data_IF_518427732776
#
_entry.id   IF_518427732776
#
_cell.length_a   1.000
_cell.length_b   1.000
_cell.length_c   1.000
_cell.angle_alpha   90.00
_cell.angle_beta   90.00
_cell.angle_gamma   90.00
#
_symmetry.space_group_name_H-M   'P 1'
#
loop_
_entity.id
_entity.type
_entity.pdbx_description
1 polymer ?
#
# COMPACT_ATOMS: atom_id res chain seq x y z
N UNK A 1 -28.13 -38.60 17.85
CA UNK A 1 -27.26 -40.19 18.33
C UNK A 1 -26.10 -39.24 17.09
N UNK A 2 -25.21 -40.60 17.47
CA UNK A 2 -23.90 -39.88 16.75
C UNK A 2 -23.59 -41.38 15.53
N UNK A 3 -24.17 -41.63 14.41
CA UNK A 3 -23.86 -42.52 13.63
C UNK A 3 -22.62 -43.36 13.39
N UNK A 4 -22.00 -44.46 14.17
CA UNK A 4 -20.90 -44.98 14.47
C UNK A 4 -20.22 -45.14 12.74
N UNK A 5 -18.97 -45.30 12.86
CA UNK A 5 -18.18 -45.59 11.44
C UNK A 5 -18.77 -47.40 11.22
N UNK A 6 -19.04 -48.21 11.82
CA UNK A 6 -19.82 -49.42 11.15
C UNK A 6 -21.40 -49.50 10.93
N UNK A 7 -22.09 -48.56 11.44
CA UNK A 7 -23.45 -47.89 10.83
C UNK A 7 -23.12 -47.73 9.52
N UNK A 8 -22.12 -46.35 9.39
CA UNK A 8 -21.92 -45.92 8.21
C UNK A 8 -21.45 -46.78 6.58
N UNK A 9 -20.60 -47.61 7.01
CA UNK A 9 -20.24 -48.75 6.11
C UNK A 9 -21.48 -49.51 5.71
N UNK A 10 -22.12 -49.84 6.31
CA UNK A 10 -23.27 -50.76 6.08
C UNK A 10 -24.61 -50.37 4.89
N UNK A 11 -24.57 -48.53 6.06
CA UNK A 11 -25.49 -47.69 4.37
C UNK A 11 -24.87 -47.53 3.81
N UNK A 12 -24.06 -47.61 3.13
CA UNK A 12 -22.63 -47.11 2.07
C UNK A 12 -22.80 -48.60 1.41
N UNK A 13 -22.38 -49.64 1.90
CA UNK A 13 -22.46 -50.77 1.46
C UNK A 13 -24.15 -51.15 0.85
N UNK A 14 -24.85 -51.13 1.55
CA UNK A 14 -26.59 -51.27 0.98
C UNK A 14 -26.68 -50.95 -0.20
N UNK A 15 -26.44 -48.83 -0.17
CA UNK A 15 -26.37 -48.40 -1.13
C UNK A 15 -25.74 -48.61 -2.73
N UNK A 16 -25.02 -49.22 -2.39
CA UNK A 16 -23.59 -49.45 -3.69
C UNK A 16 -24.76 -51.24 -3.98
N UNK A 17 -25.06 -51.95 -3.09
CA UNK A 17 -25.46 -53.23 -3.48
C UNK A 17 -26.96 -52.91 -4.39
N UNK A 18 -27.82 -51.53 -3.84
CA UNK A 18 -29.03 -51.71 -4.74
C UNK A 18 -28.84 -50.73 -6.25
N UNK A 19 -27.51 -50.29 -6.52
CA UNK A 19 -27.08 -49.67 -7.85
C UNK A 19 -26.64 -50.68 -8.61
N UNK A 20 -26.64 -52.01 -8.51
CA UNK A 20 -26.11 -53.22 -8.82
C UNK A 20 -26.90 -54.46 -9.52
N UNK A 21 -28.41 -54.48 -8.41
CA UNK A 21 -29.17 -55.45 -8.43
C UNK A 21 -30.48 -54.97 -7.60
N UNK A 22 -31.63 -55.42 -8.02
CA UNK A 22 -32.88 -55.07 -7.72
C UNK A 22 -32.96 -55.40 -5.93
N UNK A 23 -33.45 -54.65 -5.54
CA UNK A 23 -33.41 -54.78 -3.95
C UNK A 23 -34.82 -54.85 -3.24
N UNK A 24 -35.38 -55.60 -2.26
CA UNK A 24 -36.72 -55.43 -1.91
C UNK A 24 -37.53 -53.87 -1.68
N UNK A 25 -38.48 -53.81 -1.55
CA UNK A 25 -39.21 -52.59 -1.48
C UNK A 25 -38.94 -51.66 -0.57
N UNK A 26 -38.54 -52.43 0.73
CA UNK A 26 -38.27 -51.46 2.13
C UNK A 26 -36.93 -51.12 2.22
N UNK A 27 -35.68 -51.95 0.95
CA UNK A 27 -34.62 -51.22 1.27
C UNK A 27 -34.65 -50.37 -0.20
N UNK A 28 -35.27 -50.50 -0.68
CA UNK A 28 -35.39 -49.41 -1.78
C UNK A 28 -35.98 -48.06 -1.17
N UNK A 29 -36.59 -47.92 -0.51
CA UNK A 29 -37.07 -46.69 0.06
C UNK A 29 -35.98 -46.42 1.21
N UNK A 30 -35.29 -47.17 2.29
CA UNK A 30 -33.88 -46.70 2.45
C UNK A 30 -32.70 -46.06 1.58
N UNK A 31 -32.75 -46.63 0.54
CA UNK A 31 -31.81 -45.91 -0.38
C UNK A 31 -31.72 -44.66 -1.30
N UNK A 32 -33.06 -44.49 -1.40
CA UNK A 32 -34.01 -44.04 -2.07
C UNK A 32 -33.51 -42.16 -1.27
N UNK A 33 -34.06 -42.77 0.11
CA UNK A 33 -33.96 -41.55 1.23
C UNK A 33 -32.60 -41.62 1.44
N UNK A 34 -31.78 -42.35 1.61
CA UNK A 34 -29.62 -42.11 2.07
C UNK A 34 -29.51 -41.36 0.58
N UNK A 35 -29.93 -41.48 -0.22
CA UNK A 35 -29.64 -40.94 -1.42
C UNK A 35 -29.93 -39.17 -1.64
N UNK A 36 -31.21 -38.58 -0.66
CA UNK A 36 -31.25 -37.32 -0.81
C UNK A 36 -33.32 -37.17 -1.49
N UNK A 37 -33.87 -38.06 -1.79
CA UNK A 37 -34.73 -38.02 -1.80
C UNK A 37 -35.81 -37.72 -0.37
N UNK A 38 -36.74 -37.23 -0.83
CA UNK A 38 -37.57 -36.67 0.94
C UNK A 38 -38.72 -37.97 0.79
N UNK A 39 -38.95 -38.12 2.14
CA UNK A 39 -40.03 -39.06 2.77
C UNK A 39 -41.28 -39.18 1.95
N UNK A 40 -41.22 -37.52 0.94
CA UNK A 40 -42.61 -37.13 0.58
C UNK A 40 -42.98 -37.72 -1.16
N UNK A 41 -41.49 -37.57 -1.85
CA UNK A 41 -41.12 -37.87 -2.81
C UNK A 41 -41.42 -39.87 -3.03
N UNK A 42 -40.73 -40.15 -1.92
CA UNK A 42 -40.71 -41.63 -1.67
C UNK A 42 -41.91 -41.89 -1.41
N UNK A 43 -42.76 -41.34 -0.97
CA UNK A 43 -44.51 -41.22 -0.65
C UNK A 43 -45.00 -41.44 -2.01
N UNK A 44 -44.87 -40.71 -2.88
CA UNK A 44 -45.82 -40.41 -4.62
C UNK A 44 -45.27 -41.15 -5.18
N UNK A 45 -43.94 -42.01 -4.82
CA UNK A 45 -43.34 -43.02 -5.83
C UNK A 45 -44.16 -44.29 -5.85
N UNK A 46 -44.36 -44.53 -4.18
CA UNK A 46 -45.06 -45.92 -4.20
C UNK A 46 -46.20 -45.75 -3.59
N UNK A 47 -47.12 -45.12 -3.83
CA UNK A 47 -48.83 -44.87 -3.64
C UNK A 47 -49.13 -45.11 -2.11
N UNK A 48 -47.68 -43.93 -1.55
CA UNK A 48 -47.85 -44.56 0.10
C UNK A 48 -48.23 -42.44 0.88
N UNK A 49 -48.12 -42.72 1.86
CA UNK A 49 -48.16 -41.26 3.03
C UNK A 49 -46.80 -40.88 3.05
N UNK A 50 -46.18 -39.69 3.71
CA UNK A 50 -44.74 -39.60 4.18
C UNK A 50 -45.02 -40.63 5.59
N UNK A 51 -45.73 -40.71 6.54
CA UNK A 51 -45.61 -41.24 7.73
C UNK A 51 -45.55 -42.62 7.46
N UNK A 52 -46.41 -43.23 6.29
CA UNK A 52 -46.16 -44.65 6.52
C UNK A 52 -44.68 -44.59 6.02
N UNK A 53 -44.20 -44.30 5.10
CA UNK A 53 -42.86 -44.56 4.56
C UNK A 53 -41.87 -44.03 5.80
N UNK A 54 -42.15 -43.24 6.58
CA UNK A 54 -41.37 -43.03 7.68
C UNK A 54 -41.37 -44.31 8.87
N UNK A 55 -43.14 -45.06 8.71
CA UNK A 55 -42.91 -46.28 9.88
C UNK A 55 -42.18 -47.33 9.31
N UNK A 56 -42.18 -47.68 7.85
CA UNK A 56 -42.18 -48.79 6.63
C UNK A 56 -40.11 -48.77 7.42
N UNK A 57 -39.29 -47.59 7.15
CA UNK A 57 -37.97 -47.07 7.04
C UNK A 57 -37.71 -47.60 9.01
N UNK A 58 -38.44 -47.38 9.67
CA UNK A 58 -37.73 -47.41 11.22
C UNK A 58 -38.17 -48.74 11.78
N UNK A 59 -39.25 -49.34 11.49
CA UNK A 59 -40.00 -50.58 11.53
C UNK A 59 -39.38 -51.83 11.05
N UNK A 60 -39.65 -51.92 9.67
CA UNK A 60 -39.05 -53.04 9.30
C UNK A 60 -38.05 -52.58 8.03
N UNK A 61 -37.25 -51.60 8.29
CA UNK A 61 -35.85 -51.97 7.70
C UNK A 61 -34.53 -51.74 9.01
N UNK A 62 -33.44 -52.39 9.11
CA UNK A 62 -32.65 -52.15 9.70
C UNK A 62 -31.88 -50.79 10.68
N UNK A 63 -32.55 -50.00 9.54
CA UNK A 63 -32.16 -48.82 9.57
C UNK A 63 -33.26 -47.74 9.92
N UNK A 64 -33.11 -46.91 10.29
CA UNK A 64 -34.09 -45.72 11.17
C UNK A 64 -34.04 -44.27 10.49
N UNK A 65 -34.47 -43.84 10.54
CA UNK A 65 -34.69 -41.99 9.47
C UNK A 65 -33.98 -40.96 10.46
N UNK A 66 -33.81 -40.91 11.83
CA UNK A 66 -32.26 -40.40 12.69
C UNK A 66 -31.08 -40.96 12.03
N UNK A 67 -31.00 -41.97 12.26
CA UNK A 67 -29.58 -42.60 11.73
C UNK A 67 -29.74 -42.35 9.76
N UNK A 68 -30.27 -42.22 9.06
CA UNK A 68 -30.10 -41.92 7.38
C UNK A 68 -30.01 -40.22 7.65
N UNK A 69 -30.68 -39.84 8.18
CA UNK A 69 -30.84 -38.02 8.49
C UNK A 69 -28.65 -37.38 8.32
N UNK A 70 -28.67 -38.84 9.88
CA UNK A 70 -27.29 -38.30 10.57
C UNK A 70 -25.95 -38.72 9.16
N UNK A 71 -26.21 -39.88 8.57
CA UNK A 71 -25.51 -40.33 7.27
C UNK A 71 -25.77 -39.26 6.45
N UNK A 72 -26.38 -38.55 5.79
CA UNK A 72 -26.47 -37.55 4.81
C UNK A 72 -25.90 -36.52 5.41
N UNK A 73 -26.36 -36.21 6.37
CA UNK A 73 -25.02 -34.72 7.07
C UNK A 73 -23.62 -35.07 7.17
N UNK A 74 -23.24 -36.16 7.13
CA UNK A 74 -22.04 -36.65 7.15
C UNK A 74 -21.44 -36.61 5.81
N UNK A 75 -22.01 -37.47 4.85
CA UNK A 75 -21.99 -37.23 3.52
C UNK A 75 -21.60 -36.15 2.62
N UNK A 76 -22.85 -35.47 3.07
CA UNK A 76 -22.71 -33.67 2.59
C UNK A 76 -21.70 -32.85 3.01
N UNK A 77 -21.07 -33.10 4.49
CA UNK A 77 -20.01 -32.63 4.77
C UNK A 77 -18.42 -32.74 4.01
N UNK A 78 -18.46 -34.04 3.98
CA UNK A 78 -17.73 -34.75 3.52
C UNK A 78 -17.36 -34.31 1.84
N UNK A 79 -18.37 -34.14 0.88
CA UNK A 79 -19.02 -33.59 -0.53
C UNK A 79 -18.66 -32.32 -0.49
N UNK A 80 -18.92 -31.46 0.92
CA UNK A 80 -18.45 -29.93 0.66
C UNK A 80 -16.88 -29.76 0.94
N UNK A 81 -16.42 -30.90 1.83
CA UNK A 81 -15.00 -30.88 2.62
C UNK A 81 -13.91 -31.03 1.45
N UNK A 82 -14.35 -31.97 0.38
CA UNK A 82 -13.46 -32.51 -0.63
C UNK A 82 -13.68 -31.44 -1.87
N UNK A 83 -14.76 -30.47 -1.69
CA UNK A 83 -15.10 -29.56 -3.09
C UNK A 83 -14.28 -28.20 -2.46
N UNK A 84 -14.51 -28.29 -1.57
CA UNK A 84 -13.57 -27.32 -0.56
C UNK A 84 -12.70 -27.27 -0.94
N UNK A 85 -11.79 -28.29 -0.18
CA UNK A 85 -10.08 -28.56 -0.71
C UNK A 85 -9.85 -28.61 -2.59
N UNK A 86 -10.59 -29.24 -3.08
CA UNK A 86 -10.36 -29.07 -4.74
C UNK A 86 -10.26 -27.57 -5.45
N UNK A 87 -11.24 -26.34 -4.46
CA UNK A 87 -11.35 -25.36 -5.08
C UNK A 87 -10.45 -24.46 -4.42
N UNK A 88 -9.91 -25.22 -3.45
CA UNK A 88 -8.51 -23.88 -2.79
C UNK A 88 -7.09 -24.50 -3.67
N UNK A 89 -6.98 -25.85 -4.11
CA UNK A 89 -6.06 -26.17 -4.88
C UNK A 89 -6.02 -25.31 -5.91
N UNK A 90 -7.14 -25.34 -6.47
CA UNK A 90 -7.69 -24.77 -7.81
C UNK A 90 -6.96 -23.37 -7.77
N UNK A 91 -7.81 -22.64 -6.80
CA UNK A 91 -7.63 -21.03 -6.38
C UNK A 91 -5.77 -21.09 -5.98
N UNK A 92 -5.15 -22.05 -5.90
CA UNK A 92 -3.91 -21.72 -5.75
C UNK A 92 -2.62 -21.81 -6.90
N UNK A 93 -3.43 -22.51 -7.67
CA UNK A 93 -2.74 -22.50 -9.09
C UNK A 93 -3.72 -21.31 -10.20
N UNK A 94 -4.85 -21.12 -9.92
CA UNK A 94 -5.43 -20.28 -10.64
C UNK A 94 -5.72 -18.44 -10.17
N UNK A 95 -4.57 -18.14 -9.56
CA UNK A 95 -4.84 -16.87 -8.77
C UNK A 95 -5.05 -15.74 -9.78
N UNK A 96 -6.37 -15.08 -9.99
CA UNK A 96 -6.80 -13.96 -10.55
C UNK A 96 -7.89 -14.34 -11.85
N UNK A 97 -7.86 -15.57 -12.08
CA UNK A 97 -9.05 -16.00 -12.72
C UNK A 97 -10.08 -15.73 -12.42
N UNK A 98 -11.22 -15.48 -13.10
CA UNK A 98 -12.85 -15.62 -12.40
C UNK A 98 -13.64 -16.20 -11.67
N UNK A 99 -14.42 -16.09 -10.52
CA UNK A 99 -15.21 -17.48 -10.08
C UNK A 99 -16.00 -18.24 -11.31
N UNK A 100 -16.14 -17.34 -12.38
CA UNK A 100 -17.10 -18.09 -13.02
C UNK A 100 -16.38 -19.51 -13.60
N UNK A 101 -15.11 -19.50 -13.75
CA UNK A 101 -14.46 -20.24 -14.34
C UNK A 101 -14.37 -21.38 -13.44
N UNK A 102 -13.86 -21.92 -12.56
CA UNK A 102 -14.06 -22.46 -11.28
C UNK A 102 -15.49 -22.88 -11.20
N UNK A 103 -16.79 -22.03 -11.33
CA UNK A 103 -18.29 -22.49 -11.20
C UNK A 103 -18.33 -23.52 -12.40
N UNK A 104 -18.09 -23.34 -13.39
CA UNK A 104 -17.77 -24.15 -14.59
C UNK A 104 -17.29 -25.50 -14.69
N UNK A 105 -16.07 -25.30 -13.91
CA UNK A 105 -14.90 -26.52 -13.75
C UNK A 105 -15.57 -27.52 -12.81
N UNK A 106 -16.13 -27.15 -11.89
CA UNK A 106 -16.48 -28.03 -10.39
C UNK A 106 -17.84 -28.39 -10.71
N UNK A 107 -18.92 -27.74 -11.66
CA UNK A 107 -19.87 -27.71 -11.89
C UNK A 107 -20.84 -27.03 -10.85
N UNK A 108 -20.64 -26.08 -10.15
CA UNK A 108 -21.06 -25.33 -8.77
C UNK A 108 -21.34 -24.04 -9.04
N UNK A 109 -22.27 -23.61 -8.85
CA UNK A 109 -23.10 -21.82 -8.67
C UNK A 109 -21.65 -21.38 -8.47
N UNK A 110 -21.50 -20.20 -9.06
CA UNK A 110 -20.42 -19.02 -8.53
C UNK A 110 -20.88 -18.49 -6.90
N UNK A 111 -21.85 -18.30 -6.49
CA UNK A 111 -22.24 -18.08 -5.13
C UNK A 111 -21.72 -18.80 -3.98
N UNK A 112 -21.95 -20.58 -4.73
CA UNK A 112 -21.51 -21.78 -3.94
C UNK A 112 -19.62 -21.62 -3.90
N UNK A 113 -19.18 -21.32 -5.21
CA UNK A 113 -18.02 -21.21 -4.83
C UNK A 113 -17.58 -20.35 -3.89
N UNK A 114 -17.72 -19.02 -4.18
CA UNK A 114 -17.30 -18.11 -3.06
C UNK A 114 -17.49 -18.11 -2.08
N UNK A 115 -18.66 -19.11 -1.43
CA UNK A 115 -18.64 -19.13 0.24
C UNK A 115 -17.67 -20.37 0.29
N UNK A 116 -17.28 -21.38 -0.61
CA UNK A 116 -16.46 -22.34 -0.17
C UNK A 116 -14.87 -21.84 0.12
N UNK A 117 -14.69 -20.54 -0.90
CA UNK A 117 -13.59 -20.33 -0.68
C UNK A 117 -13.52 -19.19 0.33
N UNK A 118 -14.36 -18.51 0.92
CA UNK A 118 -14.86 -17.66 1.68
C UNK A 118 -13.62 -15.97 1.46
N UNK A 119 -12.95 -15.65 2.26
CA UNK A 119 -11.92 -14.34 1.51
C UNK A 119 -11.46 -14.83 0.83
N UNK A 120 -10.55 -16.43 0.46
CA UNK A 120 -10.04 -16.38 -1.08
C UNK A 120 -10.69 -15.99 -2.24
N UNK A 121 -11.99 -15.33 -2.32
CA UNK A 121 -13.10 -15.68 -3.03
C UNK A 121 -12.24 -14.43 -4.34
N UNK A 122 -12.08 -13.31 -2.86
CA UNK A 122 -11.54 -12.25 -3.65
C UNK A 122 -10.64 -11.68 -4.81
N UNK A 123 -9.27 -12.92 -4.51
CA UNK A 123 -8.49 -13.08 -5.26
C UNK A 123 -9.40 -13.87 -6.84
N UNK A 124 -10.71 -13.65 -7.20
CA UNK A 124 -11.41 -14.26 -8.24
C UNK A 124 -12.57 -13.67 -8.78
N UNK A 125 -12.49 -12.51 -7.51
CA UNK A 125 -13.92 -11.68 -8.13
C UNK A 125 -12.80 -10.77 -8.98
N UNK A 126 -14.03 -10.63 -10.28
CA UNK A 126 -13.45 -9.47 -11.05
C UNK A 126 -14.26 -8.42 -10.46
N UNK A 127 -13.58 -6.99 -10.16
CA UNK A 127 -13.43 -5.96 -9.89
C UNK A 127 -14.82 -5.47 -10.19
N UNK A 128 -16.09 -5.46 -9.82
CA UNK A 128 -17.03 -4.74 -10.67
C UNK A 128 -16.87 -3.07 -10.26
N UNK A 129 -16.47 -2.59 -11.16
CA UNK A 129 -16.41 -1.02 -11.23
C UNK A 129 -16.74 -0.13 -9.27
N UNK A 130 -15.48 0.11 -8.60
CA UNK A 130 -15.68 1.00 -7.40
C UNK A 130 -17.01 1.75 -7.60
N UNK A 131 -17.64 1.15 -6.82
CA UNK A 131 -19.33 1.97 -6.61
C UNK A 131 -18.84 2.71 -5.80
N UNK A 132 -18.48 4.38 -6.54
CA UNK A 132 -18.27 5.69 -6.15
C UNK A 132 -19.88 5.54 -5.32
N UNK A 133 -19.62 5.50 -4.34
CA UNK A 133 -20.62 6.17 -3.04
C UNK A 133 -20.61 7.58 -3.52
N UNK A 134 -21.70 8.11 -4.33
CA UNK A 134 -21.98 9.39 -4.83
C UNK A 134 -21.88 10.25 -3.83
N UNK A 135 -20.26 10.48 -3.67
CA UNK A 135 -20.19 11.75 -2.65
C UNK A 135 -21.01 13.06 -3.83
N UNK A 136 -21.76 13.51 -2.62
CA UNK A 136 -23.08 14.58 -2.74
C UNK A 136 -22.29 16.12 -3.70
N UNK A 137 -20.92 16.51 -3.34
CA UNK A 137 -20.57 17.06 -4.25
C UNK A 137 -20.18 16.59 -5.87
N UNK A 138 -20.69 17.93 -6.89
CA UNK A 138 -20.63 17.25 -8.14
C UNK A 138 -19.10 18.00 -8.42
N UNK A 139 -18.35 17.76 -9.75
CA UNK A 139 -17.29 17.92 -10.04
C UNK A 139 -17.05 19.65 -9.51
N UNK A 140 -18.18 20.15 -10.04
CA UNK A 140 -18.31 21.83 -10.73
C UNK A 140 -18.17 22.13 -8.95
N UNK A 141 -18.98 21.77 -8.33
CA UNK A 141 -18.88 22.16 -6.79
C UNK A 141 -17.14 22.32 -6.40
N UNK A 142 -16.93 21.12 -6.63
CA UNK A 142 -15.35 20.75 -6.27
C UNK A 142 -14.38 21.88 -6.78
N UNK A 143 -14.18 22.03 -8.28
CA UNK A 143 -13.84 23.11 -8.77
C UNK A 143 -13.91 24.21 -8.10
N UNK A 144 -15.16 24.73 -7.43
CA UNK A 144 -15.72 25.82 -6.95
C UNK A 144 -14.79 26.16 -5.75
N UNK A 145 -15.12 25.49 -5.25
CA UNK A 145 -14.25 25.17 -3.89
C UNK A 145 -12.89 25.34 -3.65
N UNK A 146 -11.77 24.36 -4.90
CA UNK A 146 -10.75 24.86 -5.38
C UNK A 146 -10.78 26.50 -5.35
N UNK A 147 -11.02 26.79 -6.51
CA UNK A 147 -11.19 28.18 -6.66
C UNK A 147 -11.36 29.48 -5.53
N UNK A 148 -12.58 29.23 -4.90
CA UNK A 148 -12.64 30.32 -3.83
C UNK A 148 -11.53 29.67 -2.34
N UNK A 149 -10.70 28.78 -2.18
CA UNK A 149 -9.79 28.32 -1.27
C UNK A 149 -8.44 28.88 -1.76
N UNK A 150 -8.64 29.20 -3.16
CA UNK A 150 -7.34 29.67 -3.56
C UNK A 150 -7.44 31.09 -3.99
N UNK A 151 -8.67 31.63 -3.72
CA UNK A 151 -8.46 33.14 -4.17
C UNK A 151 -8.28 34.06 -2.49
N UNK A 152 -9.23 33.16 -1.49
CA UNK A 152 -8.89 33.80 -0.03
C UNK A 152 -8.01 33.22 0.89
N UNK A 153 -6.71 32.42 0.79
CA UNK A 153 -5.82 32.18 0.83
C UNK A 153 -4.39 32.33 0.19
N UNK A 154 -4.77 32.30 -0.77
CA UNK A 154 -3.63 32.33 -1.84
C UNK A 154 -2.67 31.44 -2.25
N UNK A 155 -2.89 30.44 -1.22
CA UNK A 155 -2.51 28.62 -1.24
C UNK A 155 -3.34 27.87 -2.45
N UNK A 156 -2.46 26.70 -2.19
CA UNK A 156 -2.56 25.73 -3.71
C UNK A 156 -2.10 24.26 -2.68
N UNK A 157 -1.69 24.34 -1.66
CA UNK A 157 -1.65 23.18 -1.01
C UNK A 157 -2.73 22.20 -0.28
N UNK A 158 -2.29 20.92 -0.79
CA UNK A 158 -3.20 20.06 -0.34
C UNK A 158 -3.46 19.70 1.52
N UNK A 159 -2.76 20.22 1.83
CA UNK A 159 -3.08 20.62 3.64
C UNK A 159 -3.51 22.02 3.77
N UNK A 160 -3.00 22.80 3.20
CA UNK A 160 -3.86 24.19 3.15
C UNK A 160 -5.66 24.22 2.97
N UNK A 161 -5.57 23.50 2.21
CA UNK A 161 -6.99 23.09 1.91
C UNK A 161 -8.04 22.11 2.62
N UNK A 162 -7.32 21.32 3.04
CA UNK A 162 -8.12 20.02 4.04
C UNK A 162 -8.10 21.13 5.65
N UNK A 163 -7.25 22.07 6.14
CA UNK A 163 -7.70 22.90 7.16
C UNK A 163 -8.47 23.86 7.07
N UNK A 164 -8.33 25.00 5.30
CA UNK A 164 -9.48 25.34 4.71
C UNK A 164 -11.34 24.91 5.19
N UNK A 165 -10.64 23.76 4.17
CA UNK A 165 -12.41 22.91 4.13
C UNK A 165 -12.87 22.22 5.58
N UNK A 166 -11.90 22.22 6.65
CA UNK A 166 -12.74 22.17 8.10
C UNK A 166 -13.62 23.01 8.08
N UNK A 167 -12.79 24.32 8.69
CA UNK A 167 -13.59 25.52 9.07
C UNK A 167 -14.53 25.58 8.43
N UNK A 168 -15.03 25.30 7.08
CA UNK A 168 -16.46 25.78 6.62
C UNK A 168 -17.24 24.24 5.86
N UNK A 169 -17.00 23.47 6.91
CA UNK A 169 -17.76 21.69 6.54
C UNK A 169 -17.92 21.43 5.35
N UNK A 170 -16.94 21.71 4.74
CA UNK A 170 -16.88 21.17 2.62
C UNK A 170 -16.10 20.20 2.70
N UNK A 171 -15.96 19.50 1.82
CA UNK A 171 -15.04 18.00 1.17
C UNK A 171 -13.98 18.58 1.34
N UNK A 172 -12.98 17.53 2.19
CA UNK A 172 -11.56 17.49 2.01
C UNK A 172 -10.65 17.28 0.75
N UNK A 173 -9.23 17.46 0.90
CA UNK A 173 -8.50 17.10 -0.32
C UNK A 173 -8.83 16.08 -0.90
N UNK A 174 -8.98 15.03 -0.02
CA UNK A 174 -8.93 13.41 -0.38
C UNK A 174 -10.19 13.09 -1.17
N UNK A 175 -11.53 13.59 -0.87
CA UNK A 175 -12.46 13.66 -2.04
C UNK A 175 -12.32 14.60 -3.26
N UNK A 176 -11.31 15.56 -2.75
CA UNK A 176 -10.88 16.43 -4.72
C UNK A 176 -10.14 15.27 -5.07
N UNK A 177 -9.33 14.62 -4.50
CA UNK A 177 -8.15 13.77 -4.96
C UNK A 177 -8.74 12.35 -5.98
N UNK A 178 -9.83 11.72 -5.13
CA UNK A 178 -10.29 11.13 -5.43
C UNK A 178 -11.14 11.31 -7.23
N UNK A 179 -12.18 12.00 -6.95
CA UNK A 179 -12.57 12.63 -8.29
C UNK A 179 -12.00 12.85 -9.28
N UNK A 180 -10.89 13.82 -8.88
CA UNK A 180 -9.83 14.15 -10.34
C UNK A 180 -8.70 13.11 -10.53
N UNK A 181 -8.60 12.15 -9.85
CA UNK A 181 -7.83 11.39 -9.53
C UNK A 181 -6.09 11.63 -8.82
N UNK A 182 -5.64 12.92 -8.67
CA UNK A 182 -4.68 13.60 -7.99
C UNK A 182 -5.32 14.76 -7.59
N UNK A 183 -4.85 15.64 -6.79
CA UNK A 183 -4.47 16.77 -6.59
C UNK A 183 -4.43 17.45 -7.74
N UNK A 184 -3.08 17.58 -7.87
CA UNK A 184 -2.64 18.65 -8.79
C UNK A 184 -3.74 18.50 -10.16
N UNK A 185 -3.99 17.63 -10.37
CA UNK A 185 -4.84 17.12 -11.60
C UNK A 185 -6.34 18.40 -11.36
N UNK A 186 -7.39 18.27 -10.20
CA UNK A 186 -8.11 19.03 -9.59
C UNK A 186 -7.74 20.52 -9.68
N UNK A 187 -6.25 20.71 -9.33
CA UNK A 187 -6.14 22.19 -9.21
C UNK A 187 -5.64 22.96 -10.73
N UNK A 188 -5.45 22.23 -11.60
CA UNK A 188 -5.23 22.53 -13.34
C UNK A 188 -6.27 22.36 -13.49
N UNK A 189 -7.37 21.64 -13.45
CA UNK A 189 -8.69 21.74 -13.84
C UNK A 189 -9.55 22.60 -13.39
N UNK A 190 -9.37 23.17 -11.90
CA UNK A 190 -9.77 24.49 -11.48
C UNK A 190 -9.17 25.71 -11.81
N UNK A 191 -8.63 25.77 -12.69
CA UNK A 191 -7.24 26.89 -13.11
C UNK A 191 -6.47 27.22 -12.56
N UNK A 192 -6.19 26.71 -11.78
CA UNK A 192 -5.11 27.07 -10.64
C UNK A 192 -3.86 26.62 -10.94
N UNK A 193 -2.63 27.63 -11.90
CA UNK A 193 -1.61 27.54 -12.27
C UNK A 193 -0.73 27.04 -11.12
N UNK A 194 0.14 25.58 -10.79
CA UNK A 194 1.03 25.49 -9.89
C UNK A 194 2.57 25.67 -11.12
N UNK A 195 3.17 26.19 -10.60
CA UNK A 195 4.12 26.14 -11.30
C UNK A 195 4.68 24.54 -11.54
N UNK A 196 5.03 24.17 -13.02
CA UNK A 196 5.27 22.90 -13.22
C UNK A 196 6.23 22.21 -12.06
N UNK A 197 6.12 21.08 -11.85
CA UNK A 197 7.05 20.14 -11.45
C UNK A 197 7.70 19.84 -12.00
N UNK A 198 9.18 20.14 -11.81
CA UNK A 198 10.43 20.36 -13.15
C UNK A 198 9.91 18.61 -12.73
N UNK A 199 10.23 17.99 -13.79
CA UNK A 199 10.42 16.25 -13.99
C UNK A 199 11.57 16.05 -13.36
N UNK A 200 11.67 15.50 -11.82
CA UNK A 200 12.83 15.01 -11.89
C UNK A 200 13.12 13.36 -12.76
N UNK A 201 14.16 13.77 -13.58
CA UNK A 201 14.45 12.07 -14.02
C UNK A 201 14.60 11.38 -12.97
N UNK A 202 13.93 10.41 -12.88
CA UNK A 202 14.17 9.04 -12.08
C UNK A 202 14.74 8.58 -12.41
N UNK A 203 15.89 7.56 -11.48
CA UNK A 203 16.93 6.74 -11.85
C UNK A 203 16.19 5.28 -12.14
N UNK A 204 14.81 5.40 -11.40
CA UNK A 204 14.07 3.56 -12.47
C UNK A 204 13.38 4.16 -13.85
N UNK A 205 13.63 3.23 -14.45
CA UNK A 205 12.84 3.14 -15.58
C UNK A 205 11.74 2.46 -15.64
N UNK A 206 10.93 2.66 -16.36
CA UNK A 206 9.64 1.86 -16.33
C UNK A 206 9.37 0.52 -16.64
N UNK A 207 10.75 -0.21 -16.98
CA UNK A 207 11.22 -1.72 -16.85
C UNK A 207 11.86 -2.09 -15.79
N UNK A 208 12.52 -1.12 -14.77
CA UNK A 208 12.96 -1.29 -13.73
C UNK A 208 11.49 -1.51 -12.36
N UNK A 209 10.71 -0.11 -12.73
CA UNK A 209 9.45 -0.69 -12.01
C UNK A 209 8.41 -1.75 -12.30
N UNK A 210 8.69 -2.47 -12.98
CA UNK A 210 7.78 -3.72 -13.52
C UNK A 210 9.40 -4.67 -12.98
N UNK A 211 9.68 -4.62 -13.19
CA UNK A 211 11.05 -5.54 -12.89
C UNK A 211 11.10 -5.83 -11.11
N UNK A 212 10.79 -4.78 -10.39
CA UNK A 212 10.76 -5.29 -9.05
C UNK A 212 9.40 -5.56 -8.60
N UNK A 213 8.24 -5.39 -9.96
CA UNK A 213 6.55 -5.96 -9.09
C UNK A 213 7.16 -7.82 -9.79
N UNK A 214 8.00 -7.58 -10.28
CA UNK A 214 8.01 -9.38 -11.16
C UNK A 214 8.92 -9.82 -10.05
N UNK A 215 10.03 -9.32 -9.68
CA UNK A 215 10.94 -10.11 -8.87
C UNK A 215 9.92 -10.46 -7.39
N UNK A 216 9.49 -9.09 -6.85
CA UNK A 216 8.78 -9.55 -5.74
C UNK A 216 7.43 -10.44 -5.67
N UNK A 217 6.57 -10.28 -6.77
CA UNK A 217 5.77 -11.49 -6.81
C UNK A 217 5.58 -12.99 -7.24
N UNK A 218 6.81 -12.76 -7.73
CA UNK A 218 7.18 -14.34 -8.43
C UNK A 218 8.37 -15.44 -7.44
N UNK A 219 8.68 -14.34 -6.12
CA UNK A 219 9.72 -15.06 -5.42
C UNK A 219 8.47 -16.27 -4.84
N UNK A 220 9.18 -17.53 -4.25
CA UNK A 220 8.76 -18.18 -3.55
C UNK A 220 7.89 -17.84 -2.51
N UNK A 221 8.76 -17.01 -2.12
CA UNK A 221 7.53 -16.35 -0.78
C UNK A 221 7.61 -14.70 -0.81
N UNK A 222 7.12 -14.68 -2.02
CA UNK A 222 6.79 -13.12 -2.41
C UNK A 222 5.25 -12.69 -1.38
N UNK A 223 5.49 -11.60 -1.82
CA UNK A 223 4.28 -10.71 -0.96
C UNK A 223 2.64 -10.92 -1.34
N UNK A 224 1.81 -11.42 -0.66
CA UNK A 224 0.31 -11.76 -1.45
C UNK A 224 -0.56 -9.94 -0.72
N UNK A 225 -0.07 -9.63 0.07
CA UNK A 225 -1.04 -8.15 0.62
C UNK A 225 -0.42 -6.74 0.38
N UNK A 226 -0.90 -6.10 -0.03
CA UNK A 226 0.26 -4.45 -0.05
C UNK A 226 1.01 -4.28 0.59
N UNK A 227 0.68 -4.45 1.85
CA UNK A 227 1.67 -4.37 3.08
C UNK A 227 2.66 -4.81 3.12
N UNK A 228 2.37 -6.31 2.44
CA UNK A 228 3.67 -7.54 2.44
C UNK A 228 4.83 -6.77 1.65
N UNK A 229 3.70 -6.50 0.76
CA UNK A 229 4.78 -5.66 -0.56
C UNK A 229 5.57 -4.38 -0.37
N UNK A 230 5.10 -4.10 0.68
CA UNK A 230 5.77 -2.79 1.06
C UNK A 230 6.90 -2.97 1.97
N UNK A 231 6.44 -3.80 2.76
CA UNK A 231 7.73 -4.37 3.61
C UNK A 231 8.97 -5.17 2.82
N UNK A 232 8.47 -6.09 1.30
CA UNK A 232 9.56 -6.81 0.42
C UNK A 232 10.14 -5.26 0.58
N UNK A 233 9.82 -4.49 0.12
CA UNK A 233 10.89 -3.64 -1.10
C UNK A 233 11.63 -2.64 -0.18
N UNK A 234 11.26 -2.58 0.97
CA UNK A 234 11.92 -1.86 1.99
C UNK A 234 12.92 -2.21 2.82
N UNK A 235 13.07 -3.91 3.01
CA UNK A 235 13.93 -5.02 3.25
C UNK A 235 15.04 -5.29 2.23
N UNK A 236 14.78 -4.79 1.38
CA UNK A 236 16.15 -4.73 -0.04
C UNK A 236 16.56 -3.31 -0.61
N UNK A 237 17.73 -3.35 0.03
CA UNK A 237 18.71 -1.89 -0.21
C UNK A 237 18.25 -1.49 -1.66
N UNK A 238 18.41 -0.15 -2.00
CA UNK A 238 17.87 0.32 -3.21
C UNK A 238 16.90 -0.25 -4.66
N UNK A 239 15.94 -0.76 -3.78
CA UNK A 239 14.60 -1.20 -4.63
C UNK A 239 13.68 0.38 -4.42
N UNK A 240 12.97 0.19 -5.86
CA UNK A 240 11.93 1.61 -5.78
C UNK A 240 11.18 1.73 -4.56
N UNK A 241 10.28 2.09 -3.97
CA UNK A 241 8.70 2.39 -3.36
C UNK A 241 7.65 1.99 -3.95
N UNK A 242 6.67 1.23 -3.22
CA UNK A 242 4.98 0.89 -4.01
C UNK A 242 4.45 2.62 -4.66
N UNK A 243 4.94 3.51 -3.41
CA UNK A 243 4.35 4.52 -3.84
C UNK A 243 5.15 5.19 -5.31
N UNK A 244 6.47 5.54 -5.42
CA UNK A 244 7.00 5.71 -6.95
C UNK A 244 6.33 4.31 -7.60
N UNK A 245 6.87 3.31 -7.68
CA UNK A 245 6.13 2.36 -8.54
C UNK A 245 4.20 2.65 -9.04
N UNK A 246 3.72 2.71 -8.08
CA UNK A 246 2.02 2.70 -8.70
C UNK A 246 1.66 3.50 -8.80
N UNK A 247 2.37 4.94 -8.87
CA UNK A 247 2.09 6.44 -9.04
C UNK A 247 2.42 6.57 -10.20
N UNK A 248 3.73 6.42 -10.83
CA UNK A 248 4.69 6.28 -12.10
C UNK A 248 3.90 5.13 -13.37
N UNK A 249 3.72 4.27 -12.67
CA UNK A 249 2.68 3.18 -13.39
C UNK A 249 1.93 3.86 -13.91
N UNK A 250 0.84 4.26 -13.04
CA UNK A 250 -0.42 4.29 -12.94
C UNK A 250 -1.51 3.69 -12.75
N UNK A 251 -1.33 2.20 -11.87
CA UNK A 251 -1.59 1.05 -11.49
C UNK A 251 -2.43 1.03 -10.00
N UNK A 252 -3.01 0.32 -9.53
CA UNK A 252 -3.78 -0.19 -8.64
C UNK A 252 -2.90 -1.27 -8.40
N UNK A 253 -2.64 -1.23 -6.93
CA UNK A 253 -1.68 -2.65 -6.37
C UNK A 253 -2.34 -4.10 -6.70
N UNK A 254 -3.66 -4.21 -6.67
CA UNK A 254 -4.31 -5.26 -7.84
C UNK A 254 -3.53 -5.54 -9.41
N UNK A 255 -3.59 -4.50 -9.68
CA UNK A 255 -3.50 -4.61 -11.27
C UNK A 255 -1.97 -5.15 -11.02
N UNK A 256 -1.20 -4.25 -10.49
CA UNK A 256 0.23 -4.39 -10.80
C UNK A 256 0.05 -6.09 -10.73
N UNK A 257 0.15 -6.48 -9.42
CA UNK A 257 0.24 -7.25 -8.99
C UNK A 257 -0.35 -8.46 -9.83
N UNK A 258 -1.40 -8.74 -10.22
CA UNK A 258 -1.84 -9.37 -11.19
C UNK A 258 -1.22 -9.54 -12.71
N UNK A 259 -0.93 -7.88 -12.84
CA UNK A 259 -0.20 -7.86 -14.56
C UNK A 259 1.61 -8.39 -14.73
N UNK A 260 2.28 -7.84 -13.38
CA UNK A 260 3.24 -8.95 -12.82
C UNK A 260 3.88 -10.38 -13.12
N UNK A 261 2.55 -11.00 -12.12
CA UNK A 261 2.47 -12.57 -11.78
C UNK A 261 1.76 -12.95 -13.66
N UNK A 262 0.92 -12.18 -14.31
CA UNK A 262 0.86 -12.86 -15.92
C UNK A 262 2.28 -12.27 -16.67
N UNK A 263 2.97 -11.65 -16.13
CA UNK A 263 4.08 -11.57 -17.44
C UNK A 263 5.18 -12.67 -17.00
N UNK A 264 5.48 -12.99 -15.25
CA UNK A 264 6.23 -14.08 -15.08
C UNK A 264 5.96 -15.07 -15.19
N UNK A 265 4.52 -15.37 -15.36
CA UNK A 265 3.62 -16.84 -15.94
C UNK A 265 4.23 -16.94 -17.54
N UNK A 266 3.72 -16.40 -18.14
CA UNK A 266 3.57 -16.63 -19.45
C UNK A 266 4.56 -15.69 -20.71
N UNK A 267 5.81 -15.31 -20.14
CA UNK A 267 6.55 -14.09 -20.58
C UNK A 267 6.02 -13.32 -21.57
N UNK A 268 4.60 -12.66 -21.56
CA UNK A 268 4.23 -11.76 -22.93
C UNK A 268 4.46 -10.74 -21.87
N UNK A 269 4.78 -9.58 -22.27
CA UNK A 269 4.76 -8.36 -22.18
C UNK A 269 3.97 -7.38 -22.43
N UNK A 270 3.23 -6.48 -21.26
CA UNK A 270 3.03 -5.41 -22.10
C UNK A 270 3.45 -4.20 -22.69
N UNK A 271 2.95 -3.71 -23.39
CA UNK A 271 2.83 -2.13 -24.54
C UNK A 271 4.05 -1.20 -23.31
N UNK A 272 5.31 -0.96 -24.06
CA UNK A 272 6.20 -0.03 -23.53
C UNK A 272 7.01 -0.66 -22.61
N UNK A 273 7.02 -2.49 -22.23
CA UNK A 273 8.23 -2.80 -21.13
C UNK A 273 9.20 -3.45 -22.18
N UNK A 274 9.73 -4.02 -21.90
CA UNK A 274 11.33 -4.87 -22.81
C UNK A 274 11.37 -5.78 -21.93
N UNK A 275 12.23 -7.09 -22.57
CA UNK A 275 12.45 -7.99 -21.71
C UNK A 275 13.88 -8.14 -21.08
N UNK A 276 13.93 -7.04 -20.61
CA UNK A 276 14.99 -6.69 -19.72
C UNK A 276 14.32 -7.05 -18.11
N UNK A 277 13.22 -6.55 -18.03
CA UNK A 277 11.98 -6.65 -17.18
C UNK A 277 12.01 -7.84 -15.97
N UNK A 278 12.29 -9.19 -16.85
CA UNK A 278 12.46 -10.37 -16.32
C UNK A 278 14.42 -10.77 -15.97
N UNK A 279 15.49 -9.86 -16.09
CA UNK A 279 16.77 -10.00 -15.45
C UNK A 279 16.54 -9.74 -14.18
N UNK A 280 17.60 -10.65 -13.44
CA UNK A 280 17.34 -10.27 -11.97
C UNK A 280 18.66 -8.57 -11.75
N UNK A 281 18.06 -7.74 -11.25
CA UNK A 281 18.77 -6.19 -11.14
C UNK A 281 19.38 -6.41 -9.77
N UNK A 282 20.75 -5.94 -9.61
CA UNK A 282 21.58 -5.17 -8.69
C UNK A 282 21.13 -4.51 -8.40
N UNK A 283 20.13 -4.19 -7.27
CA UNK A 283 19.34 -3.01 -6.83
C UNK A 283 20.00 -1.82 -5.72
N UNK A 284 20.80 -2.29 -5.19
CA UNK A 284 22.24 -1.56 -4.78
C UNK A 284 22.93 -0.78 -5.60
N UNK A 285 23.60 -1.31 -6.62
CA UNK A 285 24.12 -0.39 -7.36
C UNK A 285 23.21 0.14 -7.90
N UNK A 286 22.23 0.30 -8.25
CA UNK A 286 21.55 1.42 -9.08
C UNK A 286 21.38 2.67 -7.81
N UNK A 287 21.41 2.11 -6.29
CA UNK A 287 21.40 3.36 -5.78
C UNK A 287 22.71 4.08 -5.20
N UNK A 288 23.85 3.40 -5.57
CA UNK A 288 24.92 4.01 -5.32
C UNK A 288 25.94 4.54 -6.41
N UNK A 289 24.99 4.38 -7.50
CA UNK A 289 25.08 5.35 -9.08
C UNK A 289 24.62 6.70 -8.94
N UNK A 290 25.95 7.14 -8.62
CA UNK A 290 25.86 8.83 -8.37
C UNK A 290 25.48 9.18 -7.36
N UNK A 291 25.47 7.87 -6.06
CA UNK A 291 25.21 8.75 -5.08
C UNK A 291 26.91 9.21 -4.10
N UNK A 292 28.09 9.20 -4.96
CA UNK A 292 28.94 9.51 -4.63
C UNK A 292 29.66 10.62 -4.10
N UNK A 293 30.55 10.66 -3.91
CA UNK A 293 31.03 12.48 -3.11
C UNK A 293 31.79 12.84 -4.60
N UNK A 294 32.36 12.48 -5.78
CA UNK A 294 33.27 12.77 -6.69
C UNK A 294 32.21 13.28 -7.79
N UNK A 295 30.88 12.42 -7.86
CA UNK A 295 29.62 12.99 -8.65
C UNK A 295 29.30 14.36 -7.85
N UNK A 296 28.82 14.39 -6.82
CA UNK A 296 28.15 16.00 -6.11
C UNK A 296 29.22 16.60 -6.45
N UNK A 297 30.29 16.53 -5.96
CA UNK A 297 31.71 17.68 -5.99
C UNK A 297 31.59 18.35 -7.59
N UNK A 298 31.78 17.18 -9.01
CA UNK A 298 31.61 17.62 -10.22
C UNK A 298 30.24 18.57 -10.26
N UNK A 299 29.26 18.17 -10.29
CA UNK A 299 27.69 18.89 -10.31
C UNK A 299 28.09 20.18 -10.00
N UNK A 300 28.76 20.27 -8.88
CA UNK A 300 29.08 21.90 -8.33
C UNK A 300 30.45 22.59 -9.12
N UNK A 301 31.06 21.90 -9.15
CA UNK A 301 32.02 22.25 -10.48
C UNK A 301 31.56 22.96 -11.51
N UNK A 302 30.93 21.60 -12.32
CA UNK A 302 29.74 22.48 -13.50
C UNK A 302 29.23 24.21 -13.56
N UNK A 303 28.62 24.36 -12.18
CA UNK A 303 27.91 25.47 -11.79
C UNK A 303 28.59 26.15 -11.35
N UNK A 304 29.90 26.02 -10.95
CA UNK A 304 31.37 27.09 -10.79
C UNK A 304 31.28 27.48 -12.17
N UNK A 305 31.98 26.41 -13.43
CA UNK A 305 31.94 27.04 -14.39
C UNK A 305 31.38 27.95 -15.34
N UNK A 306 30.05 27.70 -15.18
CA UNK A 306 29.37 28.92 -15.58
C UNK A 306 28.89 29.91 -14.82
N UNK A 307 28.61 29.55 -13.32
CA UNK A 307 28.22 31.20 -12.47
C UNK A 307 29.04 31.89 -11.70
N UNK A 308 30.47 30.81 -12.20
CA UNK A 308 32.01 31.86 -11.38
C UNK A 308 31.90 31.32 -10.08
N UNK A 309 32.68 31.51 -9.65
CA UNK A 309 33.71 30.98 -8.41
C UNK A 309 33.01 30.56 -6.96
N UNK A 310 32.53 32.03 -6.80
CA UNK A 310 30.96 32.58 -5.49
C UNK A 310 29.92 31.96 -5.78
N UNK A 311 29.63 30.59 -5.39
CA UNK A 311 28.36 29.81 -5.66
C UNK A 311 27.66 29.83 -4.24
N UNK A 312 26.63 30.66 -3.58
CA UNK A 312 25.84 30.91 -3.30
C UNK A 312 25.29 29.61 -2.99
N UNK A 313 24.16 29.00 -2.38
CA UNK A 313 23.29 27.91 -2.16
C UNK A 313 22.15 28.62 -2.94
N UNK A 314 21.55 29.43 -2.90
CA UNK A 314 20.45 30.19 -3.86
C UNK A 314 20.50 30.15 -5.26
N UNK A 315 21.98 30.80 -5.74
CA UNK A 315 22.50 30.84 -7.18
C UNK A 315 22.60 29.30 -7.37
N UNK A 316 23.43 28.15 -6.70
CA UNK A 316 23.40 27.37 -7.39
C UNK A 316 21.56 26.23 -7.33
N UNK A 317 20.88 27.05 -6.43
CA UNK A 317 19.41 26.40 -6.67
C UNK A 317 18.73 26.81 -8.07
N UNK A 318 18.96 27.94 -8.22
CA UNK A 318 18.23 28.88 -9.65
C UNK A 318 19.16 27.89 -10.81
N UNK A 319 20.16 27.69 -11.01
CA UNK A 319 21.04 27.23 -11.94
C UNK A 319 20.74 25.58 -11.82
N UNK A 320 20.43 24.78 -10.74
CA UNK A 320 19.79 23.27 -10.85
C UNK A 320 19.19 23.01 -11.47
N UNK A 321 18.01 24.37 -11.11
CA UNK A 321 16.17 24.00 -11.48
C UNK A 321 16.81 23.88 -13.26
N UNK A 322 16.74 25.23 -13.49
CA UNK A 322 17.24 24.83 -15.30
C UNK A 322 18.12 24.22 -15.79
N UNK A 323 19.52 23.39 -15.65
CA UNK A 323 19.78 22.32 -15.77
C UNK A 323 19.73 21.17 -15.17
N UNK A 324 18.62 21.01 -14.63
CA UNK A 324 17.73 19.36 -13.88
C UNK A 324 18.71 18.79 -13.42
N UNK A 325 19.56 19.59 -12.30
CA UNK A 325 20.78 18.98 -11.50
C UNK A 325 19.63 18.98 -10.30
N UNK A 326 20.54 17.98 -9.52
CA UNK A 326 20.11 17.65 -7.98
C UNK A 326 20.35 18.70 -6.98
N UNK A 327 19.35 19.01 -5.88
CA UNK A 327 19.34 19.72 -4.62
C UNK A 327 20.82 19.96 -4.34
N UNK A 328 21.17 21.29 -3.50
CA UNK A 328 22.40 21.47 -2.43
C UNK A 328 22.37 20.44 -1.66
N UNK A 329 21.11 20.45 -0.75
CA UNK A 329 20.70 18.97 0.28
C UNK A 329 21.34 17.72 -0.40
N UNK A 330 20.68 17.27 -1.47
CA UNK A 330 21.04 15.72 -2.25
C UNK A 330 22.60 15.87 -2.28
N UNK A 331 23.58 17.10 -2.76
CA UNK A 331 24.74 17.05 -3.18
C UNK A 331 25.65 17.14 -1.83
N UNK A 332 25.08 17.91 -0.82
CA UNK A 332 25.75 17.79 0.96
C UNK A 332 25.53 16.58 1.38
N UNK A 333 24.57 15.69 0.78
CA UNK A 333 24.57 14.37 1.76
C UNK A 333 25.52 13.54 1.33
N UNK A 334 25.52 13.52 -0.30
CA UNK A 334 26.26 12.50 -1.06
C UNK A 334 27.57 12.83 -0.51
N UNK A 335 28.31 13.90 -0.46
CA UNK A 335 29.50 13.94 -0.47
C UNK A 335 29.91 14.05 1.13
N UNK A 336 28.76 14.04 1.84
CA UNK A 336 28.97 14.33 3.57
C UNK A 336 29.85 15.49 4.13
N UNK A 337 29.39 16.85 3.28
CA UNK A 337 30.09 18.20 3.29
C UNK A 337 28.93 19.39 3.20
N UNK A 338 29.37 20.14 4.14
CA UNK A 338 28.70 21.47 4.20
C UNK A 338 28.63 22.26 3.16
N UNK A 339 27.64 22.92 2.51
CA UNK A 339 27.70 23.42 1.12
C UNK A 339 29.33 24.88 0.86
N UNK A 340 29.45 25.14 1.92
CA UNK A 340 30.96 25.56 1.39
C UNK A 340 31.95 24.75 1.41
N UNK A 341 31.95 24.15 2.23
CA UNK A 341 33.25 22.58 2.32
C UNK A 341 33.05 22.20 0.71
N UNK A 342 31.66 21.65 0.43
CA UNK A 342 31.19 21.13 -1.23
C UNK A 342 31.70 22.22 -2.04
N UNK A 343 31.70 23.40 -2.20
CA UNK A 343 31.48 24.77 -2.78
C UNK A 343 33.90 24.72 -2.67
N UNK A 344 34.22 24.77 -1.92
CA UNK A 344 35.12 24.34 -1.38
C UNK A 344 36.21 23.43 -2.36
N UNK A 345 35.41 21.96 -2.24
CA UNK A 345 36.25 20.88 -2.72
C UNK A 345 36.13 20.78 -4.39
N UNK A 346 34.88 21.78 -4.92
CA UNK A 346 34.47 21.65 -6.39
C UNK A 346 35.66 23.39 -7.23
N UNK A 347 36.31 23.37 -6.33
CA UNK A 347 37.33 24.57 -6.79
C UNK A 347 36.81 26.08 -6.53
N UNK A 348 35.87 25.98 -6.04
CA UNK A 348 34.64 27.52 -5.99
C UNK A 348 35.41 28.02 -4.44
N UNK A 349 34.83 29.48 -4.28
CA UNK A 349 34.95 30.16 -3.29
C UNK A 349 33.46 30.38 -2.02
N UNK A 350 33.99 29.49 -1.58
CA UNK A 350 32.91 29.29 -0.07
C UNK A 350 32.73 31.18 0.03
N UNK A 351 31.43 31.00 0.22
CA UNK A 351 30.82 32.48 1.04
C UNK A 351 31.68 32.74 2.55
N UNK A 352 32.01 33.58 2.71
CA UNK A 352 32.09 33.81 3.80
C UNK A 352 31.32 33.66 4.99
N UNK A 353 31.51 32.87 5.94
CA UNK A 353 30.62 32.39 7.30
C UNK A 353 29.96 33.76 7.86
N UNK A 354 28.98 33.97 7.35
CA UNK A 354 28.34 35.18 8.59
C UNK A 354 28.98 34.74 9.83
N UNK A 355 30.01 35.67 10.34
CA UNK A 355 30.16 35.90 11.93
C UNK A 355 29.56 36.75 12.83
N UNK A 356 28.89 36.22 13.74
CA UNK A 356 27.54 36.80 13.94
C UNK A 356 28.04 38.29 14.92
N UNK A 357 29.55 38.69 14.61
CA UNK A 357 30.07 39.51 15.41
C UNK A 357 30.31 39.51 17.13
N UNK A 358 29.59 38.35 17.76
CA UNK A 358 30.40 37.94 18.89
C UNK A 358 31.24 36.94 19.31
N UNK A 359 32.16 37.69 20.26
CA UNK A 359 32.87 36.30 20.68
C UNK A 359 32.34 35.94 22.27
N UNK A 360 33.05 34.55 22.33
CA UNK A 360 32.33 33.60 23.53
C UNK A 360 32.18 34.58 24.84
N UNK A 361 33.53 35.45 25.32
CA UNK A 361 33.07 36.12 25.77
C UNK A 361 32.10 37.22 26.38
N UNK A 362 31.89 37.26 25.23
CA UNK A 362 30.01 38.44 25.49
C UNK A 362 29.08 37.90 25.11
N UNK A 363 28.97 36.41 24.40
CA UNK A 363 27.88 36.08 24.82
C UNK A 363 27.52 35.60 26.10
N UNK A 364 29.04 34.97 26.97
CA UNK A 364 28.89 35.05 28.27
C UNK A 364 28.06 36.03 28.94
N UNK A 365 29.02 37.15 29.21
CA UNK A 365 28.46 38.02 29.86
C UNK A 365 26.56 38.36 29.16
N UNK A 366 25.99 38.07 27.90
CA UNK A 366 24.67 38.56 27.86
C UNK A 366 24.25 37.22 28.58
N UNK A 367 24.35 36.09 28.65
CA UNK A 367 23.93 34.94 29.21
C UNK A 367 24.24 35.47 30.78
N UNK A 368 25.34 36.13 31.33
CA UNK A 368 25.42 35.79 33.05
C UNK A 368 24.70 36.83 33.33
N UNK A 369 24.13 37.92 32.36
CA UNK A 369 23.11 39.11 32.77
C UNK A 369 21.86 38.13 32.68
N UNK A 370 21.49 37.61 31.53
CA UNK A 370 19.93 37.20 31.67
C UNK A 370 19.91 36.01 32.61
N UNK A 371 20.78 35.63 33.80
CA UNK A 371 21.04 35.02 34.87
C UNK A 371 20.89 35.69 35.91
N UNK A 372 21.74 36.48 36.32
CA UNK A 372 21.39 37.21 37.30
C UNK A 372 19.81 38.41 37.35
N UNK A 373 19.43 39.15 36.21
CA UNK A 373 18.54 39.62 36.11
C UNK A 373 17.37 39.33 36.19
N UNK A 374 17.01 37.92 36.04
CA UNK A 374 16.06 36.87 35.81
C UNK A 374 15.69 35.87 36.91
N UNK A 375 17.04 35.43 37.12
CA UNK A 375 17.08 33.71 38.30
C UNK A 375 16.66 32.94 37.58
N UNK A 376 16.43 32.81 35.85
CA UNK A 376 16.01 31.64 35.63
C UNK A 376 17.34 31.25 34.41
N UNK A 377 17.28 29.78 33.91
CA UNK A 377 18.00 29.38 32.88
C UNK A 377 16.66 28.89 31.90
N UNK A 378 15.53 29.27 31.89
CA UNK A 378 14.77 28.88 30.41
C UNK A 378 15.05 29.67 29.49
N UNK A 379 15.24 28.27 28.53
CA UNK A 379 15.43 29.19 26.68
C UNK A 379 14.03 30.09 26.51
N UNK A 380 13.26 29.90 26.53
CA UNK A 380 11.74 30.29 26.61
C UNK A 380 11.92 31.82 27.41
N UNK A 381 12.55 31.80 28.73
CA UNK A 381 12.30 33.31 29.28
C UNK A 381 13.67 34.04 28.52
N UNK A 382 14.67 33.58 28.18
CA UNK A 382 15.59 34.28 27.13
C UNK A 382 14.81 34.81 26.06
N UNK A 383 14.22 34.10 25.65
CA UNK A 383 13.45 34.59 24.20
C UNK A 383 12.70 35.74 24.02
N UNK A 384 12.64 35.72 25.68
CA UNK A 384 11.56 37.21 25.70
C UNK A 384 12.79 38.14 26.01
N UNK A 385 13.17 37.71 27.43
CA UNK A 385 14.40 38.88 27.81
C UNK A 385 15.35 39.65 26.63
N UNK A 386 15.54 38.62 25.48
CA UNK A 386 16.67 38.91 24.45
C UNK A 386 16.27 40.34 23.57
N UNK A 387 14.68 40.23 23.56
CA UNK A 387 13.85 41.35 22.87
C UNK A 387 13.37 42.33 23.51
N UNK A 388 13.31 42.66 25.14
CA UNK A 388 13.69 43.66 26.16
C UNK A 388 14.90 44.58 26.29
N UNK A 389 16.08 43.78 25.85
CA UNK A 389 17.53 43.64 25.91
C UNK A 389 18.68 43.87 24.92
N UNK A 390 18.04 44.17 23.61
CA UNK A 390 18.67 43.91 22.16
C UNK A 390 19.95 42.49 22.32
N UNK A 391 19.68 42.10 23.02
CA UNK A 391 20.80 40.84 23.55
C UNK A 391 21.03 39.53 22.32
N UNK A 392 21.79 39.06 21.74
CA UNK A 392 22.26 37.78 20.83
C UNK A 392 20.76 37.13 20.69
N UNK A 393 20.61 36.39 19.60
CA UNK A 393 19.56 35.24 19.49
C UNK A 393 19.79 34.18 20.37
N UNK A 394 18.85 33.53 20.91
CA UNK A 394 18.68 32.33 21.69
C UNK A 394 19.36 30.95 20.62
N UNK A 395 19.50 30.96 19.30
CA UNK A 395 19.76 30.30 18.28
C UNK A 395 21.56 30.66 18.37
N UNK A 396 21.88 31.63 18.23
CA UNK A 396 23.43 32.51 17.97
C UNK A 396 23.90 31.69 19.51
N UNK A 397 23.58 31.95 20.65
CA UNK A 397 24.16 31.53 21.90
C UNK A 397 24.21 29.73 21.72
N UNK A 398 23.15 29.02 21.97
CA UNK A 398 22.77 28.00 21.72
C UNK A 398 23.88 27.54 21.13
N UNK A 399 24.26 27.83 19.29
CA UNK A 399 24.66 26.88 18.46
C UNK A 399 26.48 27.23 18.24
N UNK A 400 26.97 28.37 19.56
CA UNK A 400 28.01 28.57 19.81
C UNK A 400 28.58 27.90 20.97
N UNK A 401 27.73 27.50 21.86
CA UNK A 401 28.41 27.01 22.81
C UNK A 401 27.73 25.08 22.75
N UNK A 402 27.29 24.44 21.75
CA UNK A 402 26.87 23.38 21.40
C UNK A 402 25.73 23.00 21.91
N UNK A 403 24.73 23.83 22.95
CA UNK A 403 23.70 24.03 23.19
C UNK A 403 23.37 24.63 24.50
N UNK A 404 22.08 25.22 24.91
CA UNK A 404 21.32 25.99 25.30
C UNK A 404 22.08 25.69 27.10
N UNK A 405 21.47 24.08 26.96
CA UNK A 405 22.47 23.89 28.92
C UNK A 405 24.08 23.98 28.95
N UNK A 406 24.77 24.17 28.01
CA UNK A 406 26.20 24.28 28.00
C UNK A 406 26.06 26.14 27.88
N UNK A 407 25.32 26.43 27.22
CA UNK A 407 25.54 28.12 27.40
C UNK A 407 25.38 28.67 29.22
N UNK A 408 24.07 28.23 29.44
CA UNK A 408 23.93 28.50 30.70
C UNK A 408 24.87 27.85 32.18
N UNK A 409 25.72 26.57 31.54
CA UNK A 409 26.80 26.25 32.41
C UNK A 409 27.42 27.17 32.25
N UNK A 410 28.34 27.66 31.29
CA UNK A 410 29.77 28.42 30.71
C UNK A 410 29.09 29.59 31.63
N UNK A 411 28.16 30.52 31.73
CA UNK A 411 27.99 31.73 32.37
C UNK A 411 28.22 31.28 33.95
N UNK A 412 27.29 29.89 34.61
CA UNK A 412 27.54 30.15 35.69
C UNK A 412 29.38 30.11 36.55
N UNK A 413 30.17 30.09 35.83
CA UNK A 413 31.59 30.18 36.23
C UNK A 413 32.26 31.03 35.57
#
# INVERSE_FOLDING_TARGET
MTLTAARRRLIEGMVKRAAVAPVDRSTSMVVDYAQGVTLNAIGKKWGLTREAVRQIINRKSEFTVPELKEYRRIVAQEERSLLRAGLLAWSEGNRGVGLEVAAREFGVPQHRVAELLGKRADLHRANPRRRTTALRATEEELLDLLRQFHAETGQATAAGYTAWAKTRGVPGHQTVAIRFGRWNAALAAAGIRQAEPVPRESRYTTDDLWAAAVEAFSAPDGPVTHLEFVAWLQEREGMPSDALIRNRLDVSFENLRHTALRMAATRELIPGVTGGVFERRQWKAKTDEGDDAASAIDVVRRAIEDLGPTLSSGRYSAWAKEHRCPSATTLQRRAGLQWGDLVAAAGGLPNARKNTGYSDEQLTEWMRRFLTETGSSSSTLYTSWQAANGAPSYITVATRFGGWPQAVAAARW
#
